data_IF_796314393560
#
_entry.id   IF_796314393560
#
_cell.length_a   1.000
_cell.length_b   1.000
_cell.length_c   1.000
_cell.angle_alpha   90.00
_cell.angle_beta   90.00
_cell.angle_gamma   90.00
#
_symmetry.space_group_name_H-M   'P 1'
#
loop_
_entity.id
_entity.type
_entity.pdbx_description
1 polymer ?
#
# COMPACT_ATOMS: atom_id res chain seq x y z
N UNK A 1 -27.51 19.39 15.66
CA UNK A 1 -27.29 17.73 15.21
C UNK A 1 -26.40 17.34 14.44
N UNK A 2 -25.10 17.33 15.20
CA UNK A 2 -23.93 16.67 14.52
C UNK A 2 -23.94 15.29 15.00
N UNK A 3 -23.66 14.48 13.89
CA UNK A 3 -24.15 12.97 13.95
C UNK A 3 -22.59 12.30 15.32
N UNK A 4 -22.18 12.41 16.18
CA UNK A 4 -21.21 11.50 17.12
C UNK A 4 -20.25 10.71 16.00
N UNK A 5 -18.98 11.47 16.53
CA UNK A 5 -17.78 10.75 15.94
C UNK A 5 -17.59 9.87 16.98
N UNK A 6 -18.22 8.60 16.81
CA UNK A 6 -17.55 7.21 17.29
C UNK A 6 -16.09 7.06 17.47
N UNK A 7 -15.67 7.15 18.67
CA UNK A 7 -14.53 6.85 18.98
C UNK A 7 -13.77 5.63 18.91
N UNK A 8 -14.24 5.21 17.27
CA UNK A 8 -13.15 4.42 17.17
C UNK A 8 -11.66 4.42 17.04
N UNK A 9 -10.80 3.90 17.69
CA UNK A 9 -9.61 4.24 17.59
C UNK A 9 -9.11 4.31 15.59
N UNK A 10 -9.14 5.57 15.44
CA UNK A 10 -8.71 5.96 13.82
C UNK A 10 -7.70 5.32 12.88
N UNK A 11 -7.55 3.70 13.13
CA UNK A 11 -7.17 3.28 12.33
C UNK A 11 -5.99 4.47 10.82
N UNK A 12 -4.95 4.58 10.71
CA UNK A 12 -5.03 5.14 9.89
C UNK A 12 -4.58 5.11 8.37
N UNK A 13 -4.90 3.73 7.98
CA UNK A 13 -4.96 3.13 6.36
C UNK A 13 -6.30 1.76 6.66
N UNK A 14 -6.49 1.80 5.77
CA UNK A 14 -7.21 0.26 5.08
C UNK A 14 -6.48 -0.71 4.93
N UNK A 15 -6.79 -2.04 6.57
CA UNK A 15 -6.09 -3.17 6.54
C UNK A 15 -6.61 -3.68 6.78
N UNK A 16 -6.46 -4.83 7.11
CA UNK A 16 -7.33 -6.02 7.91
C UNK A 16 -7.27 -6.35 9.20
N UNK A 17 -8.25 -6.18 9.92
CA UNK A 17 -8.40 -6.65 11.06
C UNK A 17 -9.26 -7.87 11.70
N UNK A 18 -9.10 -8.52 12.52
CA UNK A 18 -9.43 -9.66 12.96
C UNK A 18 -8.25 -10.73 12.20
N UNK A 19 -9.10 -12.18 12.10
CA UNK A 19 -8.18 -13.23 12.04
C UNK A 19 -8.18 -13.52 10.64
N UNK A 20 -7.31 -13.69 9.69
CA UNK A 20 -6.85 -12.99 8.64
C UNK A 20 -6.81 -14.53 8.32
N UNK A 21 -7.45 -15.34 6.99
CA UNK A 21 -8.17 -14.85 6.28
C UNK A 21 -9.67 -15.31 6.12
N UNK A 22 -10.03 -15.52 7.58
CA UNK A 22 -11.39 -15.92 7.85
C UNK A 22 -12.17 -15.12 8.42
N UNK A 23 -12.12 -14.14 9.16
CA UNK A 23 -12.86 -12.68 9.91
C UNK A 23 -11.81 -11.53 9.56
N UNK A 24 -13.09 -10.60 8.85
CA UNK A 24 -12.46 -9.06 8.79
C UNK A 24 -13.32 -8.96 9.87
N UNK A 25 -12.62 -8.06 11.00
CA UNK A 25 -13.61 -7.36 12.02
C UNK A 25 -14.04 -5.79 11.67
N UNK A 26 -13.58 -5.44 10.14
CA UNK A 26 -13.86 -4.36 9.67
C UNK A 26 -13.82 -2.91 10.68
N UNK A 27 -13.31 -2.89 11.65
CA UNK A 27 -12.70 -1.79 12.28
C UNK A 27 -12.26 -0.23 11.81
N UNK A 28 -11.97 -0.75 10.85
CA UNK A 28 -11.61 0.67 10.15
C UNK A 28 -12.48 0.97 9.04
N UNK A 29 -13.66 0.50 8.87
CA UNK A 29 -14.86 0.74 8.36
C UNK A 29 -14.90 -0.01 6.95
N UNK A 30 -14.03 -0.71 6.63
CA UNK A 30 -13.82 -1.36 5.07
C UNK A 30 -13.46 -2.49 4.86
N UNK A 31 -14.44 -3.68 4.84
CA UNK A 31 -13.62 -5.05 4.34
C UNK A 31 -12.56 -5.13 2.90
N UNK A 32 -13.16 -4.51 2.28
CA UNK A 32 -12.48 -4.10 0.87
C UNK A 32 -11.71 -2.80 0.42
N UNK A 33 -11.77 -2.25 -0.70
CA UNK A 33 -11.04 -0.97 -0.67
C UNK A 33 -12.23 0.13 -0.19
N UNK A 34 -11.60 0.56 -0.25
CA UNK A 34 -11.78 2.75 0.62
C UNK A 34 -11.99 3.61 -0.54
N UNK A 35 -12.53 4.72 -0.52
CA UNK A 35 -12.18 5.73 -1.69
C UNK A 35 -11.59 6.77 -1.55
N UNK A 36 -10.40 6.72 -2.51
CA UNK A 36 -9.30 7.13 -2.86
C UNK A 36 -8.98 8.68 -1.45
N UNK A 37 -9.93 8.94 -1.39
CA UNK A 37 -9.56 9.95 -0.03
C UNK A 37 -9.68 10.08 1.46
N UNK A 38 -10.41 8.67 1.45
CA UNK A 38 -10.45 8.53 2.99
C UNK A 38 -9.14 8.44 3.37
N UNK A 39 -9.28 8.57 5.17
CA UNK A 39 -8.09 8.61 5.79
C UNK A 39 -7.28 10.00 6.40
N UNK A 40 -6.39 10.03 6.98
CA UNK A 40 -5.64 11.15 6.89
C UNK A 40 -4.54 11.50 5.92
N UNK A 41 -4.32 12.64 5.51
CA UNK A 41 -3.27 12.71 4.29
C UNK A 41 -1.86 12.62 5.25
N UNK A 42 -0.69 12.47 4.69
CA UNK A 42 0.46 12.41 5.31
C UNK A 42 1.10 13.83 4.98
N UNK A 43 2.25 14.28 5.42
CA UNK A 43 2.84 15.87 5.18
C UNK A 43 2.98 16.14 4.22
N UNK A 44 2.59 15.49 3.08
CA UNK A 44 3.06 15.81 1.44
C UNK A 44 1.91 15.61 0.80
N UNK A 45 0.57 15.64 1.46
CA UNK A 45 -0.89 15.83 1.26
C UNK A 45 -1.33 14.24 0.23
N UNK A 46 -0.54 13.16 0.71
CA UNK A 46 -1.01 12.17 -0.07
C UNK A 46 -1.97 11.24 0.41
N UNK A 47 -3.15 10.72 0.50
CA UNK A 47 -3.97 9.79 1.01
C UNK A 47 -3.52 7.94 0.88
N UNK A 48 -3.80 7.29 1.67
CA UNK A 48 -3.62 5.44 1.31
C UNK A 48 -2.17 5.41 0.50
N UNK A 49 -1.69 5.88 0.96
CA UNK A 49 0.27 5.45 0.30
C UNK A 49 0.55 4.04 0.93
N UNK A 50 -0.17 4.14 1.98
CA UNK A 50 -0.29 2.36 2.68
C UNK A 50 -1.38 2.10 2.93
N UNK A 51 -1.92 0.86 2.82
CA UNK A 51 -3.00 -0.11 2.74
C UNK A 51 -4.22 0.65 1.68
N UNK A 52 -5.14 0.27 1.54
CA UNK A 52 -6.50 0.07 0.56
C UNK A 52 -6.02 -0.40 -0.73
N UNK A 53 -5.15 -0.22 -1.66
CA UNK A 53 -4.35 -1.32 -2.65
C UNK A 53 -2.79 -1.09 -2.76
N UNK A 54 -2.76 -2.78 -3.50
CA UNK A 54 -1.06 -2.68 -3.73
C UNK A 54 -0.96 -0.82 -4.65
N UNK A 55 0.29 -0.28 -4.62
CA UNK A 55 0.21 0.64 -6.05
C UNK A 55 1.68 -0.11 -6.88
N UNK A 56 1.39 -0.30 -8.14
CA UNK A 56 2.88 -0.28 -8.96
C UNK A 56 3.55 0.59 -8.99
N UNK A 57 5.08 0.72 -9.19
CA UNK A 57 6.17 1.55 -9.77
C UNK A 57 6.80 0.92 -10.91
N UNK A 58 7.56 1.82 -11.63
CA UNK A 58 8.12 1.57 -12.90
C UNK A 58 9.07 0.42 -12.50
N UNK A 59 9.95 0.58 -11.67
CA UNK A 59 11.45 -0.04 -11.18
C UNK A 59 10.90 -1.65 -11.40
N UNK A 60 12.11 -2.19 -12.10
CA UNK A 60 12.09 -4.09 -12.21
C UNK A 60 13.20 -4.29 -10.76
N UNK A 61 12.24 -5.53 -10.12
CA UNK A 61 12.44 -5.97 -8.50
C UNK A 61 13.64 -6.69 -8.70
N UNK A 62 14.43 -6.50 -7.97
CA UNK A 62 15.96 -6.75 -7.05
C UNK A 62 15.66 -7.15 -6.02
N UNK A 63 16.76 -7.68 -5.34
CA UNK A 63 16.84 -7.70 -3.81
C UNK A 63 18.14 -7.20 -3.44
N UNK A 64 19.13 -7.41 -4.29
CA UNK A 64 20.49 -6.66 -3.64
C UNK A 64 20.60 -5.23 -4.79
N UNK A 65 20.83 -4.43 -3.40
CA UNK A 65 21.19 -2.87 -3.48
C UNK A 65 22.44 -2.49 -3.21
N UNK A 66 22.56 -1.56 -4.12
CA UNK A 66 24.24 -1.31 -3.52
C UNK A 66 24.12 0.18 -2.30
N UNK A 67 24.71 -0.12 -0.92
CA UNK A 67 25.09 1.18 -0.10
C UNK A 67 25.46 2.80 -0.61
N UNK A 68 25.64 2.72 -1.97
CA UNK A 68 26.16 3.78 -2.55
C UNK A 68 25.06 4.78 -2.25
N UNK A 69 25.05 6.37 -2.22
CA UNK A 69 24.27 7.00 -2.58
C UNK A 69 24.11 7.56 -4.14
N UNK A 70 22.63 7.61 -3.96
CA UNK A 70 22.28 7.32 -5.62
C UNK A 70 21.25 8.71 -5.58
N UNK A 71 21.64 9.80 -7.23
CA UNK A 71 20.48 10.46 -7.02
C UNK A 71 19.31 10.32 -8.00
N UNK A 72 18.03 10.15 -8.11
CA UNK A 72 17.11 9.72 -8.74
C UNK A 72 17.38 8.70 -9.32
N UNK A 73 17.52 7.32 -8.69
CA UNK A 73 17.76 5.83 -9.05
C UNK A 73 16.21 5.57 -9.34
N UNK A 74 16.92 4.63 -10.71
CA UNK A 74 15.51 4.27 -11.95
C UNK A 74 15.50 2.65 -11.76
N UNK A 75 16.08 1.88 -10.80
CA UNK A 75 16.05 0.86 -10.85
C UNK A 75 17.21 -0.32 -11.04
N UNK A 76 16.90 -1.53 -11.66
CA UNK A 76 17.25 -2.10 -12.52
C UNK A 76 17.13 -1.93 -14.19
N UNK A 77 17.94 -2.53 -15.39
CA UNK A 77 17.66 -2.13 -16.45
C UNK A 77 16.86 -2.88 -16.83
N UNK A 78 16.73 -4.31 -16.26
CA UNK A 78 16.00 -5.35 -16.61
C UNK A 78 15.78 -6.37 -15.32
N UNK A 79 14.75 -6.80 -15.30
CA UNK A 79 13.98 -7.83 -14.66
C UNK A 79 12.71 -8.74 -15.39
N UNK A 80 12.33 -9.83 -14.38
CA UNK A 80 10.90 -10.34 -14.60
C UNK A 80 9.70 -9.55 -13.60
N UNK A 81 10.16 -9.32 -12.95
CA UNK A 81 8.84 -8.42 -11.91
C UNK A 81 9.19 -6.98 -12.09
N UNK A 82 7.89 -6.58 -11.71
CA UNK A 82 7.86 -5.30 -10.99
C UNK A 82 7.97 -4.81 -9.88
N UNK A 83 8.04 -3.33 -9.28
CA UNK A 83 8.27 -3.27 -7.75
C UNK A 83 6.66 -2.71 -7.24
N UNK A 84 6.17 -3.28 -6.12
CA UNK A 84 4.50 -3.05 -5.62
C UNK A 84 5.12 -2.37 -4.51
N UNK A 85 4.26 -1.32 -3.95
CA UNK A 85 4.46 -0.95 -2.48
C UNK A 85 2.79 -0.66 -2.09
N UNK A 86 3.19 -0.10 -0.78
CA UNK A 86 2.29 -0.18 0.17
C UNK A 86 1.07 -0.82 0.86
N UNK A 87 1.35 -2.15 0.06
CA UNK A 87 0.50 -2.94 0.55
C UNK A 87 -1.11 -2.74 0.50
N UNK A 88 -2.19 -3.85 0.99
CA UNK A 88 -3.59 -3.58 0.80
C UNK A 88 -4.36 -3.79 1.91
N UNK A 89 -5.52 -3.97 2.11
CA UNK A 89 -6.83 -3.82 2.70
C UNK A 89 -6.99 -5.24 3.10
N UNK A 90 -6.03 -6.59 2.06
CA UNK A 90 -5.61 -7.58 2.97
C UNK A 90 -4.54 -7.81 4.10
N UNK A 91 -3.58 -6.92 4.14
CA UNK A 91 -2.30 -6.92 4.88
C UNK A 91 -2.67 -7.07 6.41
N UNK A 92 -2.00 -8.11 6.66
CA UNK A 92 -2.40 -8.05 7.97
C UNK A 92 -1.11 -8.23 9.37
N UNK A 93 -0.82 -8.01 10.54
CA UNK A 93 0.83 -8.37 11.28
C UNK A 93 1.18 -9.51 11.17
N UNK A 94 0.34 -10.62 11.13
CA UNK A 94 0.65 -12.13 11.33
C UNK A 94 1.11 -12.62 10.02
N UNK A 95 0.79 -12.20 8.78
CA UNK A 95 1.26 -12.74 7.74
C UNK A 95 1.63 -11.66 6.38
N UNK A 96 1.22 -11.01 6.71
CA UNK A 96 1.94 -9.70 5.43
C UNK A 96 1.59 -8.24 6.14
N UNK A 97 2.49 -8.24 7.09
CA UNK A 97 3.07 -7.02 7.49
C UNK A 97 3.96 -5.87 6.52
N UNK A 98 3.16 -5.91 4.89
CA UNK A 98 4.14 -4.79 3.98
C UNK A 98 3.08 -3.15 4.00
N UNK A 99 2.52 -3.09 4.67
CA UNK A 99 1.90 -1.90 4.96
C UNK A 99 2.52 -0.57 5.75
N UNK A 100 4.36 -0.84 5.38
CA UNK A 100 5.40 -0.26 5.82
C UNK A 100 6.08 0.73 4.58
N UNK A 101 6.43 1.75 4.48
CA UNK A 101 6.60 2.51 3.64
C UNK A 101 8.10 1.67 3.45
N UNK A 102 9.02 1.28 3.81
CA UNK A 102 10.44 0.58 3.34
C UNK A 102 10.06 -1.02 2.65
N UNK A 103 8.26 -1.72 3.01
CA UNK A 103 7.77 -2.63 2.54
C UNK A 103 8.29 -2.67 1.20
N UNK A 104 8.14 -3.48 0.49
CA UNK A 104 8.29 -3.83 -0.97
C UNK A 104 7.86 -5.15 -1.24
N UNK A 105 7.32 -5.42 -2.61
CA UNK A 105 6.81 -6.86 -2.96
C UNK A 105 7.09 -6.30 -4.84
N UNK A 106 7.06 -7.58 -5.12
CA UNK A 106 6.52 -7.46 -6.87
C UNK A 106 5.74 -8.58 -7.23
N UNK A 107 5.97 -8.46 -8.42
CA UNK A 107 4.63 -9.46 -9.81
C UNK A 107 5.02 -8.87 -11.08
N UNK A 108 5.19 -10.02 -11.74
CA UNK A 108 5.10 -9.95 -13.34
C UNK A 108 4.00 -8.66 -13.87
N UNK A 109 4.55 -8.01 -14.69
CA UNK A 109 3.83 -7.08 -14.98
C UNK A 109 2.64 -7.22 -16.08
N UNK A 110 2.33 -8.60 -15.77
CA UNK A 110 1.17 -9.02 -16.55
C UNK A 110 -0.01 -9.07 -15.68
N UNK A 111 0.89 -9.60 -14.15
CA UNK A 111 -0.59 -9.55 -13.22
C UNK A 111 -1.23 -8.53 -12.95
N UNK A 112 -2.33 -8.94 -12.46
CA UNK A 112 -3.60 -8.37 -11.99
C UNK A 112 -4.22 -8.81 -10.48
N UNK A 113 -4.62 -8.19 -10.06
CA UNK A 113 -5.71 -8.76 -8.80
C UNK A 113 -6.16 -7.50 -8.24
N UNK A 114 -7.56 -8.15 -7.51
CA UNK A 114 -8.55 -7.05 -7.17
C UNK A 114 -8.07 -5.92 -5.89
N UNK A 115 -6.55 -6.77 -4.97
CA UNK A 115 -5.80 -5.16 -4.58
C UNK A 115 -5.01 -4.57 -4.83
N UNK A 116 -4.63 -4.64 -6.14
CA UNK A 116 -3.84 -4.30 -6.69
C UNK A 116 -4.21 -2.91 -8.11
N UNK A 117 -3.92 -1.66 -7.68
CA UNK A 117 -3.46 -0.67 -8.58
C UNK A 117 -2.63 0.12 -9.05
N UNK A 118 -2.30 1.51 -9.31
CA UNK A 118 -1.49 2.75 -9.01
C UNK A 118 -2.06 3.81 -8.84
N UNK A 119 -0.57 4.67 -8.74
CA UNK A 119 -0.94 6.09 -8.91
C UNK A 119 0.09 6.65 -9.50
N UNK A 120 -0.15 7.82 -10.03
CA UNK A 120 0.66 8.65 -11.52
C UNK A 120 1.60 9.52 -10.63
N UNK A 121 2.80 9.75 -11.15
CA UNK A 121 4.08 10.93 -11.03
C UNK A 121 4.51 11.90 -12.42
N UNK A 122 4.45 12.76 -12.01
CA UNK A 122 4.82 13.52 -13.37
C UNK A 122 5.79 14.14 -12.68
N UNK A 123 7.57 14.81 -13.69
CA UNK A 123 7.83 15.55 -13.68
C UNK A 123 7.10 17.39 -13.57
N UNK A 124 8.25 18.16 -12.76
CA UNK A 124 8.14 19.46 -12.39
C UNK A 124 8.23 20.14 -13.61
#
# INVERSE_FOLDING_TARGET
MTPLITVYAALAANIWQGNFPTENTEEDGYKGTSPVTMFSQNRYGLHNIIGNVWEWTADWWITKHSSDRLINPIGSTSGSDKVKKGGSYLCHKTYCYRYRCAARSQNTPDTSAGNLGFRCAVSA
#
